data_IF_407125840918
#
_entry.id   IF_407125840918
#
_cell.length_a   1.000
_cell.length_b   1.000
_cell.length_c   1.000
_cell.angle_alpha   90.00
_cell.angle_beta   90.00
_cell.angle_gamma   90.00
#
_symmetry.space_group_name_H-M   'P 1'
#
loop_
_entity.id
_entity.type
_entity.pdbx_description
1 polymer ?
#
# COMPACT_ATOMS: atom_id res chain seq x y z
N UNK A 1 -11.03 -18.61 -4.58
CA UNK A 1 -10.94 -17.95 -3.62
C UNK A 1 -10.70 -16.65 -4.17
N UNK A 2 -11.26 -15.80 -4.01
CA UNK A 2 -11.45 -14.33 -5.15
C UNK A 2 -10.49 -13.50 -4.00
N UNK A 3 -9.41 -13.11 -3.89
CA UNK A 3 -8.76 -12.29 -2.89
C UNK A 3 -8.64 -10.71 -3.39
N UNK A 4 -9.61 -10.83 -4.26
CA UNK A 4 -10.11 -9.18 -4.84
C UNK A 4 -10.81 -8.47 -3.50
N UNK A 5 -12.13 -9.07 -3.40
CA UNK A 5 -12.91 -8.41 -2.31
C UNK A 5 -12.17 -8.21 -1.12
N UNK A 6 -10.79 -8.96 -0.85
CA UNK A 6 -11.03 -8.48 0.71
C UNK A 6 -9.67 -7.50 0.94
N UNK A 7 -8.87 -7.09 -0.10
CA UNK A 7 -7.97 -5.27 0.05
C UNK A 7 -8.59 -4.09 -0.22
N UNK A 8 -9.60 -4.03 -0.84
CA UNK A 8 -10.72 -2.64 -1.12
C UNK A 8 -10.92 -2.47 -0.07
N UNK A 9 -11.98 -2.94 0.85
CA UNK A 9 -12.51 -2.86 1.98
C UNK A 9 -11.20 -2.78 3.00
N UNK A 10 -10.14 -3.49 2.63
CA UNK A 10 -9.17 -3.65 4.16
C UNK A 10 -8.04 -1.79 3.78
N UNK A 11 -7.91 -2.04 3.01
CA UNK A 11 -7.38 -0.63 2.19
C UNK A 11 -8.22 0.45 2.49
N UNK A 12 -9.53 0.87 2.45
CA UNK A 12 -10.27 1.71 2.50
C UNK A 12 -10.66 2.31 4.01
N UNK A 13 -10.33 0.97 4.78
CA UNK A 13 -10.87 1.23 6.44
C UNK A 13 -9.13 1.93 6.93
N UNK A 14 -8.54 1.10 6.48
CA UNK A 14 -6.99 1.91 6.82
C UNK A 14 -7.38 3.74 6.49
N UNK A 15 -7.63 4.20 5.69
CA UNK A 15 -8.10 5.59 5.28
C UNK A 15 -9.16 6.03 6.00
N UNK A 16 -10.11 5.68 6.07
CA UNK A 16 -11.33 6.21 6.82
C UNK A 16 -10.85 5.85 8.36
N UNK A 17 -9.57 5.23 9.13
CA UNK A 17 -9.53 5.74 10.50
C UNK A 17 -8.02 6.90 10.14
N UNK A 18 -7.74 7.41 9.49
CA UNK A 18 -7.03 8.69 9.09
C UNK A 18 -5.15 8.01 9.02
N UNK A 19 -5.09 7.16 8.27
CA UNK A 19 -4.07 5.98 7.82
C UNK A 19 -3.29 6.94 6.64
N UNK A 20 -1.75 6.62 6.61
CA UNK A 20 -1.13 7.38 5.52
C UNK A 20 -0.71 6.52 4.91
N UNK A 21 0.21 7.10 3.61
CA UNK A 21 0.93 6.07 2.22
C UNK A 21 1.57 4.74 3.19
N UNK A 22 2.18 5.54 4.74
CA UNK A 22 3.12 4.47 5.40
C UNK A 22 2.53 2.71 6.04
N UNK A 23 1.14 3.50 6.31
CA UNK A 23 0.15 2.92 6.92
C UNK A 23 -0.34 1.81 5.95
N UNK A 24 -0.37 2.04 4.51
CA UNK A 24 -1.25 1.37 3.62
C UNK A 24 0.49 0.27 3.26
N UNK A 25 1.43 0.96 3.53
CA UNK A 25 2.45 -0.20 2.68
C UNK A 25 2.79 -0.53 4.41
N UNK A 26 2.68 -0.83 4.95
CA UNK A 26 2.90 -1.61 6.29
C UNK A 26 1.69 -2.98 6.34
N UNK A 27 0.35 -2.85 5.99
CA UNK A 27 -0.56 -3.00 5.88
C UNK A 27 -0.03 -4.45 4.70
N UNK A 28 0.15 -3.62 3.48
CA UNK A 28 0.66 -4.79 2.33
C UNK A 28 1.86 -5.45 2.44
N UNK A 29 2.50 -5.30 3.60
CA UNK A 29 3.93 -6.25 3.55
C UNK A 29 3.13 -7.09 4.53
N UNK A 30 2.02 -6.74 5.68
CA UNK A 30 2.34 -7.80 6.81
C UNK A 30 0.64 -9.05 6.70
N UNK A 31 0.67 -8.56 5.82
CA UNK A 31 -0.81 -9.26 5.14
C UNK A 31 -0.96 -9.62 3.52
N UNK A 32 0.27 -8.61 2.99
CA UNK A 32 0.12 -9.44 1.36
C UNK A 32 0.79 -10.75 0.89
N UNK A 33 1.48 -11.24 1.53
CA UNK A 33 1.84 -12.71 1.19
C UNK A 33 1.80 -13.42 -0.01
N UNK A 34 2.08 -12.88 -0.86
CA UNK A 34 2.72 -13.51 -2.42
C UNK A 34 0.93 -12.99 -3.07
N UNK A 35 0.09 -11.91 -2.54
CA UNK A 35 -0.64 -11.26 -2.85
C UNK A 35 -0.77 -10.02 -3.70
N UNK A 36 0.56 -9.25 -3.72
CA UNK A 36 1.05 -8.05 -3.90
C UNK A 36 0.37 -7.55 -5.04
N UNK A 37 0.30 -8.17 -5.75
CA UNK A 37 -0.27 -7.60 -7.32
C UNK A 37 -1.44 -6.80 -7.20
N UNK A 38 -2.09 -7.88 -6.03
CA UNK A 38 -3.62 -7.90 -5.54
C UNK A 38 -4.11 -6.73 -4.89
N UNK A 39 -3.13 -6.55 -4.19
CA UNK A 39 -2.87 -5.43 -3.12
C UNK A 39 -2.60 -3.71 -3.74
N UNK A 40 -1.35 -4.12 -5.37
CA UNK A 40 -1.33 -2.95 -5.57
C UNK A 40 -2.07 -2.88 -6.19
N UNK A 41 -3.05 -3.21 -7.17
CA UNK A 41 -4.15 -3.09 -7.94
C UNK A 41 -5.36 -2.42 -7.06
N UNK A 42 -5.69 -2.96 -5.74
CA UNK A 42 -6.51 -2.52 -5.18
C UNK A 42 -6.09 -1.04 -4.33
N UNK A 43 -4.84 -1.00 -4.06
CA UNK A 43 -4.17 0.56 -3.70
C UNK A 43 -4.50 1.47 -4.74
N UNK A 44 -3.69 1.17 -6.19
CA UNK A 44 -3.64 2.05 -7.74
C UNK A 44 -5.48 2.49 -7.23
N UNK A 45 -6.59 1.75 -7.23
CA UNK A 45 -8.20 1.87 -7.65
C UNK A 45 -8.53 2.70 -6.80
N UNK A 46 -8.27 2.34 -5.01
CA UNK A 46 -8.70 3.16 -4.12
C UNK A 46 -7.97 4.16 -3.82
N UNK A 47 -6.44 4.52 -3.97
CA UNK A 47 -5.95 5.86 -3.71
C UNK A 47 -5.75 6.62 -5.21
N UNK A 48 -5.97 6.42 -6.32
CA UNK A 48 -5.69 6.96 -7.62
C UNK A 48 -4.15 6.89 -7.69
N UNK A 49 -3.23 6.46 -7.09
CA UNK A 49 -1.86 6.22 -7.34
C UNK A 49 -1.53 5.88 -8.72
N UNK A 50 -0.27 7.08 -9.03
CA UNK A 50 0.61 6.36 -10.24
C UNK A 50 1.08 5.06 -10.37
N UNK A 51 1.06 4.19 -10.99
CA UNK A 51 1.34 3.04 -10.98
C UNK A 51 2.50 2.13 -10.94
N UNK A 52 3.56 3.78 -10.97
CA UNK A 52 5.29 3.79 -10.33
C UNK A 52 4.70 3.52 -8.77
N UNK A 53 4.27 4.99 -8.27
CA UNK A 53 4.26 5.17 -6.65
C UNK A 53 3.92 3.76 -5.91
N UNK A 54 2.59 2.76 -6.84
CA UNK A 54 2.19 1.59 -6.83
C UNK A 54 3.44 0.64 -6.65
N UNK A 55 3.74 0.31 -7.60
CA UNK A 55 5.32 -0.55 -7.29
C UNK A 55 6.27 0.06 -6.18
N UNK A 56 6.52 1.17 -6.00
CA UNK A 56 7.38 1.71 -5.02
C UNK A 56 6.65 0.70 -3.53
N UNK A 57 5.59 0.94 -3.25
CA UNK A 57 4.75 0.64 -2.25
C UNK A 57 5.52 -0.71 -2.29
N UNK A 58 4.53 -1.82 -3.19
CA UNK A 58 5.21 -3.19 -3.13
C UNK A 58 6.49 -3.48 -3.04
N UNK A 59 7.42 -2.88 -3.62
CA UNK A 59 8.83 -3.35 -3.79
C UNK A 59 9.43 -2.79 -2.39
N UNK A 60 8.82 -2.17 -1.78
CA UNK A 60 9.42 -1.63 -0.18
C UNK A 60 8.60 -2.69 0.69
N UNK A 61 7.37 -3.14 0.51
CA UNK A 61 6.26 -4.10 1.21
C UNK A 61 7.38 -5.82 1.01
N UNK A 62 7.80 -5.75 -0.01
CA UNK A 62 7.76 -7.05 -0.20
C UNK A 62 9.85 -6.95 0.51
N UNK A 63 10.20 -6.05 0.00
CA UNK A 63 11.74 -6.00 0.81
C UNK A 63 11.89 -6.38 2.47
N UNK A 64 10.80 -5.70 2.84
CA UNK A 64 10.63 -5.93 4.71
C UNK A 64 11.30 -4.62 5.02
N UNK A 65 11.22 -3.41 4.02
CA UNK A 65 11.86 -2.38 4.67
C UNK A 65 11.84 -1.63 6.21
N UNK A 66 12.99 -1.28 6.65
CA UNK A 66 13.02 -0.84 7.98
C UNK A 66 11.89 0.79 7.79
N UNK A 67 11.76 1.13 8.99
CA UNK A 67 11.46 2.79 9.47
C UNK A 67 11.97 4.22 8.84
N UNK A 68 13.27 3.57 8.26
CA UNK A 68 14.29 4.30 7.19
C UNK A 68 13.78 4.35 5.91
N UNK A 69 13.66 2.91 5.45
CA UNK A 69 13.13 2.64 4.00
C UNK A 69 11.86 3.11 3.84
N UNK A 70 10.45 3.11 4.87
CA UNK A 70 9.81 3.63 4.80
C UNK A 70 9.34 5.18 5.04
N UNK A 71 10.33 6.10 5.56
CA UNK A 71 10.49 7.48 5.77
C UNK A 71 11.27 8.01 4.19
N UNK A 72 12.02 7.06 3.58
CA UNK A 72 11.99 7.36 2.23
C UNK A 72 11.01 7.50 1.33
N UNK A 73 10.51 5.87 1.19
CA UNK A 73 9.15 5.56 0.51
C UNK A 73 8.05 6.65 0.56
N UNK A 74 7.83 7.47 1.96
CA UNK A 74 7.05 8.41 2.27
C UNK A 74 7.44 9.88 1.30
N UNK A 75 8.60 9.90 1.55
CA UNK A 75 9.31 11.11 1.36
C UNK A 75 9.45 11.48 -0.45
N UNK A 76 9.19 9.95 -1.25
CA UNK A 76 9.62 9.94 -2.49
C UNK A 76 7.95 10.10 -3.19
N UNK A 77 7.00 9.17 -2.42
CA UNK A 77 5.45 9.61 -2.98
C UNK A 77 4.91 10.73 -2.09
N UNK A 78 4.94 11.89 -2.81
CA UNK A 78 4.75 13.08 -2.09
C UNK A 78 2.73 13.08 -2.85
N UNK A 79 2.04 12.29 -1.92
CA UNK A 79 0.72 12.34 -2.43
C UNK A 79 -0.13 12.20 -0.97
N UNK A 80 -0.85 12.61 -0.14
CA UNK A 80 -1.77 11.99 1.09
C UNK A 80 -2.74 11.77 0.28
N UNK A 81 -3.00 10.36 0.77
CA UNK A 81 -4.38 9.58 0.63
C UNK A 81 -5.15 10.51 0.51
N UNK A 82 -6.13 10.07 -0.20
CA UNK A 82 -7.50 11.58 -0.55
C UNK A 82 -9.00 10.73 0.53
#
# INVERSE_FOLDING_TARGET
MIVWDEWHPFLRRIVNEGGDIGDVARAIRDHGEGRYIQAGRAAREEFGLPLPDVLKIIAWAEAKGGDEGLAELRAEIRTPLK
#
